data_IF_414363277997
#
_entry.id   IF_414363277997
#
_cell.length_a   1.000
_cell.length_b   1.000
_cell.length_c   1.000
_cell.angle_alpha   90.00
_cell.angle_beta   90.00
_cell.angle_gamma   90.00
#
_symmetry.space_group_name_H-M   'P 1'
#
loop_
_entity.id
_entity.type
_entity.pdbx_description
1 polymer ?
#
# COMPACT_ATOMS: atom_id res chain seq x y z
N UNK A 1 9.01 13.77 -19.89
CA UNK A 1 8.63 13.57 -18.51
C UNK A 1 9.98 12.27 -17.71
N UNK A 2 10.63 12.56 -16.72
CA UNK A 2 11.86 12.50 -16.06
C UNK A 2 11.45 10.99 -15.65
N UNK A 3 12.37 10.02 -15.74
CA UNK A 3 12.03 8.43 -15.49
C UNK A 3 13.41 7.96 -14.77
N UNK A 4 13.76 7.44 -13.89
CA UNK A 4 14.92 7.02 -13.19
C UNK A 4 15.04 5.65 -13.03
N UNK A 5 15.95 5.02 -12.97
CA UNK A 5 16.08 3.64 -12.25
C UNK A 5 16.99 3.47 -11.36
N UNK A 6 16.78 2.84 -10.32
CA UNK A 6 17.64 2.46 -9.23
C UNK A 6 17.81 1.13 -8.67
N UNK A 7 18.91 0.82 -8.04
CA UNK A 7 19.42 -0.36 -7.37
C UNK A 7 19.98 -0.28 -6.24
N UNK A 8 19.30 -1.03 -5.22
CA UNK A 8 20.76 -1.16 -4.44
C UNK A 8 20.77 -1.96 -3.09
N UNK A 9 21.23 -3.05 -3.15
CA UNK A 9 21.32 -3.80 -1.55
C UNK A 9 21.03 -3.51 -0.65
N UNK A 10 19.73 -4.35 -0.35
CA UNK A 10 18.75 -4.01 0.96
C UNK A 10 19.24 -4.87 2.15
N UNK A 11 19.73 -4.07 3.22
CA UNK A 11 20.59 -4.83 4.23
C UNK A 11 19.21 -5.48 5.72
N UNK A 12 18.15 -5.16 5.09
CA UNK A 12 16.77 -5.44 5.87
C UNK A 12 16.46 -6.82 5.26
N UNK A 13 16.49 -6.79 3.55
CA UNK A 13 16.12 -8.06 2.96
C UNK A 13 17.40 -8.76 2.02
N UNK A 14 18.35 -8.46 2.51
CA UNK A 14 19.62 -9.62 2.25
C UNK A 14 19.30 -9.52 0.91
N UNK A 15 19.18 -8.69 -0.04
CA UNK A 15 19.16 -9.14 -1.23
C UNK A 15 18.80 -7.57 -1.96
N UNK A 16 19.50 -7.72 -3.80
CA UNK A 16 19.60 -6.37 -4.34
C UNK A 16 17.26 -6.13 -4.51
N UNK A 17 17.42 -4.69 -4.23
CA UNK A 17 16.10 -3.94 -4.51
C UNK A 17 16.17 -3.01 -5.47
N UNK A 18 15.19 -3.33 -6.33
CA UNK A 18 15.10 -2.19 -7.22
C UNK A 18 13.40 -0.89 -7.16
N UNK A 19 13.88 0.44 -7.94
CA UNK A 19 12.91 0.80 -8.01
C UNK A 19 13.00 1.59 -9.38
N UNK A 20 11.59 2.35 -9.86
CA UNK A 20 11.44 3.45 -10.95
C UNK A 20 10.84 4.35 -10.01
N UNK A 21 11.28 5.90 -10.60
CA UNK A 21 11.22 7.18 -9.96
C UNK A 21 10.45 7.88 -11.52
N UNK A 22 9.18 8.28 -11.81
CA UNK A 22 8.97 9.17 -12.37
C UNK A 22 8.10 10.29 -11.70
N UNK A 23 8.50 11.67 -13.04
CA UNK A 23 8.46 13.28 -12.35
C UNK A 23 9.80 13.67 -11.57
N UNK A 24 9.88 15.07 -11.41
CA UNK A 24 11.05 15.40 -10.71
C UNK A 24 10.41 16.20 -10.04
N UNK A 25 9.03 16.37 -9.00
CA UNK A 25 9.08 17.45 -8.09
C UNK A 25 7.54 17.18 -7.19
N UNK A 26 7.06 17.74 -6.64
CA UNK A 26 5.79 17.60 -6.19
C UNK A 26 5.26 16.63 -5.42
N UNK A 27 4.32 16.14 -4.49
CA UNK A 27 4.14 15.18 -3.71
C UNK A 27 4.92 13.83 -4.02
N UNK A 28 5.03 13.16 -2.98
CA UNK A 28 6.17 11.94 -3.42
C UNK A 28 5.13 10.51 -2.78
N UNK A 29 4.53 9.98 -4.15
CA UNK A 29 3.97 8.98 -3.66
C UNK A 29 4.67 7.53 -4.27
N UNK A 30 4.47 7.02 -3.06
CA UNK A 30 4.92 5.45 -2.91
C UNK A 30 4.18 4.24 -3.30
N UNK A 31 4.84 3.82 -4.42
CA UNK A 31 3.72 3.55 -4.98
C UNK A 31 4.24 1.56 -5.03
N UNK A 32 3.09 1.04 -4.21
CA UNK A 32 2.98 -0.87 -3.76
C UNK A 32 2.70 -1.47 -4.91
N UNK A 33 3.31 -2.55 -5.55
CA UNK A 33 2.97 -3.58 -6.49
C UNK A 33 2.14 -4.37 -5.89
N UNK A 34 0.92 -4.78 -7.11
CA UNK A 34 -0.04 -6.04 -6.63
C UNK A 34 0.66 -7.44 -6.48
N UNK A 35 0.35 -8.65 -6.31
CA UNK A 35 0.67 -9.92 -5.85
C UNK A 35 1.95 -9.93 -6.46
N UNK A 36 1.98 -9.95 -8.14
CA UNK A 36 2.79 -10.60 -8.71
C UNK A 36 3.78 -9.38 -9.51
N UNK A 37 3.36 -8.23 -9.03
CA UNK A 37 4.07 -7.07 -9.78
C UNK A 37 5.60 -6.92 -8.96
N UNK A 38 6.26 -6.73 -10.19
CA UNK A 38 7.61 -5.58 -9.81
C UNK A 38 7.34 -4.14 -9.64
N UNK A 39 8.67 -3.57 -9.56
CA UNK A 39 8.79 -2.32 -9.98
C UNK A 39 8.20 -2.01 -11.01
N UNK A 40 8.54 -2.53 -12.56
CA UNK A 40 7.74 -1.55 -13.18
C UNK A 40 6.59 -1.90 -13.57
N UNK A 41 5.82 -2.67 -12.64
CA UNK A 41 4.22 -2.95 -12.65
C UNK A 41 3.53 -1.56 -13.35
N UNK A 42 3.45 -1.23 -12.18
CA UNK A 42 2.82 0.65 -12.10
C UNK A 42 2.65 1.48 -13.62
N UNK A 43 4.05 0.97 -14.47
CA UNK A 43 4.64 1.58 -15.81
C UNK A 43 3.30 0.89 -16.85
N UNK A 44 3.84 -0.64 -16.51
CA UNK A 44 3.17 -1.45 -18.04
C UNK A 44 1.56 -1.67 -18.06
N UNK A 45 0.89 -1.21 -16.69
CA UNK A 45 -0.54 -0.75 -16.21
C UNK A 45 -0.74 0.64 -16.63
N UNK A 46 0.01 0.93 -17.67
CA UNK A 46 -0.21 2.05 -17.95
C UNK A 46 -0.71 3.39 -16.75
N UNK A 47 -0.68 2.99 -15.20
CA UNK A 47 -0.82 4.32 -14.49
C UNK A 47 -0.07 4.88 -14.55
N UNK A 48 1.14 5.31 -14.76
CA UNK A 48 2.62 6.24 -15.28
C UNK A 48 1.76 7.06 -16.24
N UNK A 49 1.20 6.42 -17.25
CA UNK A 49 0.57 7.24 -18.83
C UNK A 49 -0.69 8.02 -17.96
N UNK A 50 -1.60 7.81 -16.99
CA UNK A 50 -2.64 8.00 -16.58
C UNK A 50 -2.20 9.02 -15.71
N UNK A 51 -1.41 9.15 -15.31
CA UNK A 51 -1.19 10.33 -14.26
C UNK A 51 -0.15 11.16 -15.17
N UNK A 52 0.33 11.44 -16.11
CA UNK A 52 1.44 12.06 -16.94
C UNK A 52 1.25 13.66 -16.55
N UNK A 53 -0.16 13.80 -17.12
CA UNK A 53 -0.09 15.21 -16.31
C UNK A 53 0.17 15.52 -15.46
N UNK A 54 0.02 14.89 -14.02
CA UNK A 54 0.19 15.89 -12.68
C UNK A 54 2.02 15.94 -12.40
N UNK A 55 2.14 14.33 -13.54
CA UNK A 55 3.73 14.18 -12.88
C UNK A 55 4.28 15.72 -13.85
N UNK A 56 3.92 15.40 -14.56
CA UNK A 56 5.16 16.46 -16.07
C UNK A 56 4.74 18.23 -14.89
N UNK A 57 3.42 18.10 -14.16
CA UNK A 57 2.81 19.56 -13.85
C UNK A 57 4.00 19.90 -12.65
N UNK A 58 5.01 18.49 -11.95
CA UNK A 58 5.46 18.77 -11.04
C UNK A 58 4.63 18.56 -9.75
N UNK A 59 3.33 18.31 -9.78
CA UNK A 59 2.41 17.81 -8.55
C UNK A 59 2.63 16.66 -8.03
N UNK A 60 3.20 15.46 -8.80
CA UNK A 60 3.48 14.56 -7.72
C UNK A 60 4.91 13.52 -8.42
N UNK A 61 5.32 12.86 -8.25
CA UNK A 61 7.02 12.13 -8.36
C UNK A 61 6.26 10.98 -7.61
N UNK A 62 6.58 9.88 -8.65
CA UNK A 62 5.80 8.21 -8.61
C UNK A 62 7.25 7.72 -7.77
N UNK A 63 7.32 6.58 -7.16
CA UNK A 63 8.48 5.77 -6.39
C UNK A 63 7.77 4.83 -6.03
N UNK A 64 8.57 3.95 -7.51
CA UNK A 64 7.50 2.44 -8.03
C UNK A 64 8.61 1.66 -7.40
N UNK A 65 8.37 1.06 -5.99
CA UNK A 65 9.10 0.21 -5.55
C UNK A 65 9.16 -1.84 -6.04
N UNK A 66 10.01 -2.56 -5.85
CA UNK A 66 10.24 -3.70 -5.93
C UNK A 66 9.15 -4.57 -4.94
N UNK A 67 8.54 -5.28 -5.47
CA UNK A 67 7.59 -6.53 -3.93
C UNK A 67 8.20 -7.67 -3.62
N UNK A 68 8.06 -8.47 -3.11
CA UNK A 68 8.67 -9.78 -2.12
C UNK A 68 7.79 -10.83 -1.89
N UNK A 69 6.39 -10.79 -2.69
CA UNK A 69 5.38 -11.54 -2.35
C UNK A 69 5.75 -13.40 -2.52
N UNK A 70 6.54 -13.56 -3.05
CA UNK A 70 7.26 -14.68 -3.34
C UNK A 70 8.04 -15.25 -2.08
N UNK A 71 8.56 -14.53 -1.26
CA UNK A 71 9.08 -14.75 -0.49
C UNK A 71 9.18 -14.24 1.30
N UNK A 72 7.43 -13.47 1.19
CA UNK A 72 6.50 -13.44 1.83
C UNK A 72 5.17 -14.16 1.92
N UNK A 73 4.22 -13.40 2.09
CA UNK A 73 2.40 -14.06 1.94
C UNK A 73 2.15 -15.37 0.83
N UNK A 74 2.99 -15.43 -0.30
CA UNK A 74 3.14 -16.66 -0.86
C UNK A 74 4.18 -17.23 -1.00
N UNK A 75 4.85 -17.79 -0.06
CA UNK A 75 5.95 -18.06 -0.02
C UNK A 75 5.66 -19.62 0.47
N UNK A 76 4.71 -20.18 -0.70
CA UNK A 76 3.78 -21.77 -0.13
C UNK A 76 5.00 -22.63 0.49
N UNK A 77 6.01 -22.68 0.41
CA UNK A 77 7.18 -23.72 1.31
C UNK A 77 7.43 -23.45 2.74
N UNK A 78 7.48 -21.66 2.63
CA UNK A 78 7.89 -21.74 3.95
C UNK A 78 6.76 -21.68 5.04
N UNK A 79 7.07 -21.90 6.12
CA UNK A 79 6.53 -22.09 7.11
C UNK A 79 5.84 -20.48 7.99
N UNK A 80 4.37 -20.28 7.91
CA UNK A 80 3.44 -18.72 8.06
C UNK A 80 4.44 -18.15 8.94
N UNK A 81 4.51 -18.10 9.74
CA UNK A 81 5.55 -17.50 11.08
C UNK A 81 6.82 -16.82 9.76
N UNK A 82 7.93 -17.56 9.20
CA UNK A 82 9.03 -17.15 8.47
C UNK A 82 7.96 -16.05 7.46
N UNK A 83 7.13 -16.06 6.97
CA UNK A 83 6.24 -15.56 6.14
C UNK A 83 6.02 -13.93 6.37
N UNK A 84 5.09 -14.19 7.90
CA UNK A 84 5.18 -12.64 8.35
C UNK A 84 6.02 -12.32 8.95
N UNK A 85 7.56 -12.33 9.29
CA UNK A 85 9.09 -12.12 9.57
C UNK A 85 9.15 -11.98 8.23
N UNK A 86 9.61 -11.93 7.20
CA UNK A 86 9.73 -11.80 6.04
C UNK A 86 8.78 -10.64 5.39
N UNK A 87 8.11 -10.48 5.73
CA UNK A 87 6.56 -9.44 5.69
C UNK A 87 7.26 -7.81 6.19
N UNK A 88 7.63 -8.26 7.78
CA UNK A 88 8.26 -6.87 8.84
C UNK A 88 9.74 -6.56 8.07
N UNK A 89 10.50 -7.94 7.87
CA UNK A 89 11.71 -7.30 7.37
C UNK A 89 11.61 -6.19 6.05
N UNK A 90 9.97 -6.24 5.08
CA UNK A 90 9.67 -5.88 4.34
C UNK A 90 9.60 -3.85 4.50
N UNK A 91 8.64 -4.38 5.90
CA UNK A 91 8.27 -2.71 6.32
C UNK A 91 9.43 -2.17 6.87
N UNK A 92 10.46 -2.83 7.34
CA UNK A 92 12.09 -2.07 7.83
C UNK A 92 12.46 -1.49 6.48
N UNK A 93 12.51 -2.50 5.48
CA UNK A 93 13.29 -1.84 3.99
C UNK A 93 12.45 -0.39 3.69
N UNK A 94 11.29 -0.48 3.73
CA UNK A 94 10.66 0.74 3.65
C UNK A 94 11.07 1.80 4.39
N UNK A 95 11.02 2.08 5.80
CA UNK A 95 10.90 2.83 6.94
C UNK A 95 12.67 3.53 6.82
N UNK A 96 13.34 2.03 6.57
CA UNK A 96 14.74 2.19 7.15
C UNK A 96 15.55 2.58 5.61
N UNK A 97 14.93 2.36 4.15
CA UNK A 97 15.72 2.67 3.04
C UNK A 97 15.15 3.44 1.97
N UNK A 98 13.78 3.44 1.75
CA UNK A 98 13.19 3.58 0.54
C UNK A 98 12.83 5.14 1.03
N UNK A 99 12.03 5.49 2.36
CA UNK A 99 11.93 6.80 2.84
C UNK A 99 12.89 7.82 2.91
N UNK A 100 13.92 7.58 3.57
CA UNK A 100 14.66 8.25 3.17
C UNK A 100 15.85 9.03 2.45
N UNK A 101 15.54 7.53 1.06
CA UNK A 101 16.08 8.05 -0.10
C UNK A 101 15.15 8.46 -0.88
N UNK A 102 14.02 8.26 -0.78
CA UNK A 102 12.69 9.69 -1.39
C UNK A 102 13.21 11.19 -0.72
N UNK A 103 13.14 10.95 0.20
CA UNK A 103 13.90 12.47 1.31
C UNK A 103 14.87 13.27 0.56
N UNK A 104 16.05 12.39 0.48
CA UNK A 104 16.97 12.76 -0.24
C UNK A 104 17.19 13.43 -1.60
N UNK A 105 16.02 12.68 -2.47
CA UNK A 105 15.77 13.05 -4.06
C UNK A 105 14.08 14.37 -3.89
N UNK A 106 13.83 14.25 -2.90
CA UNK A 106 12.25 15.42 -2.95
C UNK A 106 12.14 15.73 -1.74
N UNK A 107 12.82 17.41 -1.44
CA UNK A 107 12.90 17.46 0.02
C UNK A 107 10.76 17.86 0.23
N UNK A 108 9.76 17.61 -0.42
CA UNK A 108 8.41 17.64 -0.24
C UNK A 108 7.75 17.05 0.50
N UNK A 109 7.13 17.39 2.01
CA UNK A 109 6.70 17.14 2.78
C UNK A 109 5.68 16.33 2.92
N UNK A 110 4.59 16.28 1.82
CA UNK A 110 3.82 15.06 1.42
C UNK A 110 4.52 13.66 0.64
N UNK A 111 4.24 12.78 1.20
CA UNK A 111 4.25 11.25 1.38
C UNK A 111 2.97 10.75 1.17
N UNK A 112 2.64 10.35 -0.16
CA UNK A 112 1.13 9.52 0.09
C UNK A 112 1.60 8.17 -0.51
N UNK A 113 1.39 7.23 0.45
CA UNK A 113 1.01 5.99 0.16
C UNK A 113 -0.18 5.51 -0.80
N UNK A 114 0.77 4.81 -1.65
CA UNK A 114 -0.50 3.87 -2.15
C UNK A 114 -0.01 2.64 -2.95
N UNK A 115 -1.25 2.22 -3.55
CA UNK A 115 -1.36 0.42 -3.96
C UNK A 115 -2.21 0.05 -4.68
N UNK A 116 -2.21 -1.08 -4.70
CA UNK A 116 -3.44 -1.90 -5.96
C UNK A 116 -3.12 -3.38 -5.81
N UNK A 117 -4.29 -3.47 -5.42
CA UNK A 117 -4.71 -5.60 -4.65
C UNK A 117 -3.76 -5.24 -3.28
N UNK A 118 -3.08 -6.22 -3.30
CA UNK A 118 -1.89 -6.45 -2.35
C UNK A 118 -1.02 -5.40 -2.00
N UNK A 119 -0.98 -5.04 -2.93
CA UNK A 119 -0.18 -3.41 -2.87
C UNK A 119 -0.98 -2.32 -1.87
N UNK A 120 -2.30 -2.41 -2.05
CA UNK A 120 -3.38 -1.36 -1.35
C UNK A 120 -3.38 -1.77 -0.22
N UNK A 121 -3.14 -3.23 0.20
CA UNK A 121 -3.16 -3.98 1.67
C UNK A 121 -1.61 -3.09 1.94
N UNK A 122 -0.71 -3.60 1.64
CA UNK A 122 0.72 -2.74 2.03
C UNK A 122 0.74 -1.86 2.23
N UNK A 123 0.44 -0.88 1.13
CA UNK A 123 0.09 0.73 1.34
C UNK A 123 -0.77 1.63 3.04
N UNK A 124 -1.97 0.28 2.98
CA UNK A 124 -2.53 0.52 4.05
C UNK A 124 -2.02 0.25 5.56
N UNK A 125 -1.66 -1.35 5.26
CA UNK A 125 -0.66 -1.66 7.07
C UNK A 125 0.17 -0.64 7.22
N UNK A 126 1.47 0.04 6.25
CA UNK A 126 2.21 1.00 6.55
C UNK A 126 1.72 2.15 7.09
N UNK A 127 0.57 2.97 6.26
CA UNK A 127 -0.24 4.11 6.69
C UNK A 127 -0.51 4.07 8.06
N UNK A 128 -1.31 2.82 8.13
CA UNK A 128 -2.21 2.94 9.42
C UNK A 128 -0.68 2.73 10.81
N UNK A 129 0.05 1.63 10.85
CA UNK A 129 1.28 1.55 11.90
C UNK A 129 1.83 2.74 12.04
N UNK A 130 2.17 3.55 10.92
CA UNK A 130 3.72 4.93 10.99
C UNK A 130 2.65 5.99 10.72
N UNK A 131 1.68 6.31 10.95
CA UNK A 131 0.77 7.52 10.39
C UNK A 131 1.25 8.63 10.46
N UNK A 132 2.73 9.12 10.91
CA UNK A 132 2.76 10.09 11.42
C UNK A 132 4.00 10.63 10.13
N UNK A 133 4.14 9.56 9.22
CA UNK A 133 5.10 9.70 8.11
C UNK A 133 4.48 10.04 6.93
N UNK A 134 2.63 9.85 6.67
CA UNK A 134 1.99 9.82 5.60
C UNK A 134 0.77 10.64 5.63
N UNK A 135 0.64 11.93 4.62
CA UNK A 135 -0.38 12.78 4.51
C UNK A 135 -1.48 12.21 3.79
N UNK A 136 -1.27 11.13 3.17
CA UNK A 136 -2.25 10.16 2.76
C UNK A 136 -2.28 9.37 2.22
N UNK A 137 -3.19 8.43 2.22
CA UNK A 137 -3.20 7.19 1.47
C UNK A 137 -4.10 6.91 0.49
N UNK A 138 -4.25 6.58 -0.47
CA UNK A 138 -5.11 6.24 -1.72
C UNK A 138 -4.76 4.51 -2.01
N UNK A 139 -5.86 3.75 -1.75
CA UNK A 139 -5.68 2.15 -1.88
C UNK A 139 -7.04 2.00 -2.75
N UNK A 140 -6.91 0.97 -3.90
CA UNK A 140 -7.79 0.53 -5.03
C UNK A 140 -7.31 -0.99 -4.51
N UNK A 141 -8.62 -1.52 -4.38
CA UNK A 141 -8.99 -3.25 -4.66
C UNK A 141 -8.16 -3.98 -3.64
N UNK A 142 -8.52 -2.92 -2.13
CA UNK A 142 -6.76 -3.88 -0.92
C UNK A 142 -7.60 -5.17 -0.47
N UNK A 143 -7.44 -5.59 0.29
CA UNK A 143 -7.59 -6.69 1.39
C UNK A 143 -7.10 -6.00 2.65
N UNK A 144 -7.13 -6.04 3.95
CA UNK A 144 -7.49 -5.55 4.84
C UNK A 144 -7.31 -6.44 6.41
N UNK A 145 -7.32 -7.93 5.47
CA UNK A 145 -7.42 -8.78 6.30
C UNK A 145 -6.78 -10.28 6.44
N UNK A 146 -5.65 -10.07 6.61
CA UNK A 146 -4.51 -11.56 5.87
C UNK A 146 -5.22 -12.58 6.54
N UNK A 147 -5.90 -12.79 7.21
CA UNK A 147 -6.45 -14.17 7.55
C UNK A 147 -8.05 -14.45 6.83
N UNK A 148 -8.45 -13.59 6.26
CA UNK A 148 -9.65 -13.67 5.30
C UNK A 148 -9.82 -14.80 3.78
N UNK A 149 -10.51 -15.76 4.35
CA UNK A 149 -10.90 -16.50 2.64
C UNK A 149 -12.09 -15.99 2.40
N UNK A 150 -12.08 -15.52 1.00
CA UNK A 150 -13.09 -15.37 0.21
C UNK A 150 -12.84 -15.76 -0.84
N UNK A 151 -13.92 -16.24 -1.65
CA UNK A 151 -14.00 -17.02 -2.98
C UNK A 151 -12.54 -17.52 -3.73
N UNK A 152 -12.05 -17.69 -4.39
CA UNK A 152 -10.60 -18.38 -4.21
C UNK A 152 -9.40 -17.75 -3.71
N UNK A 153 -9.79 -16.68 -2.85
CA UNK A 153 -8.68 -16.23 -2.11
C UNK A 153 -8.69 -16.79 -0.63
N UNK A 154 -7.43 -17.67 -0.39
CA UNK A 154 -7.01 -18.10 0.63
C UNK A 154 -6.87 -17.16 2.50
N UNK A 155 -6.87 -17.92 3.02
CA UNK A 155 -6.22 -17.14 4.24
C UNK A 155 -4.04 -17.43 4.17
N UNK A 156 -3.82 -15.92 4.02
CA UNK A 156 -2.42 -15.61 3.94
C UNK A 156 -1.33 -16.32 4.44
N UNK A 157 -2.11 -16.76 5.86
CA UNK A 157 -1.22 -17.14 6.84
C UNK A 157 -1.62 -19.11 7.15
N UNK A 158 -2.19 -19.55 6.34
CA UNK A 158 -2.56 -20.67 6.63
C UNK A 158 -3.22 -20.86 8.12
N UNK A 159 -4.56 -20.23 8.88
CA UNK A 159 -4.62 -20.25 10.15
C UNK A 159 -3.75 -20.12 11.22
N UNK A 160 -1.77 -19.89 10.97
CA UNK A 160 -1.18 -19.31 11.72
C UNK A 160 -1.22 -17.88 12.19
N UNK A 161 -1.51 -17.58 14.20
CA UNK A 161 -2.25 -16.14 14.03
C UNK A 161 -1.22 -16.37 15.26
N UNK A 162 -0.37 -14.69 15.60
CA UNK A 162 0.44 -14.82 16.39
C UNK A 162 0.30 -12.74 16.76
N UNK A 163 0.98 -12.26 17.69
CA UNK A 163 1.53 -11.32 17.67
C UNK A 163 1.51 -10.26 16.45
N UNK A 164 2.28 -10.81 15.48
CA UNK A 164 2.96 -10.03 14.50
C UNK A 164 1.82 -10.30 12.87
N UNK A 165 0.86 -11.07 13.55
CA UNK A 165 -0.01 -10.78 12.39
C UNK A 165 -1.03 -10.09 12.69
N UNK A 166 -1.26 -10.15 14.49
CA UNK A 166 -2.21 -9.01 14.61
C UNK A 166 -2.32 -7.66 14.44
N UNK A 167 -0.53 -7.36 14.49
CA UNK A 167 -0.27 -5.86 14.58
C UNK A 167 0.07 -5.53 12.97
N UNK A 168 -0.07 -6.61 12.15
CA UNK A 168 0.47 -6.21 10.73
C UNK A 168 -1.32 -6.70 9.67
N UNK A 169 -2.36 -6.66 10.25
CA UNK A 169 -3.62 -6.84 10.15
C UNK A 169 -4.25 -5.86 10.06
N UNK A 170 -4.76 -4.74 9.52
CA UNK A 170 -5.32 -3.35 10.05
C UNK A 170 -6.59 -3.54 10.23
N UNK A 171 -7.27 -4.64 9.66
CA UNK A 171 -9.34 -4.83 10.27
C UNK A 171 -8.99 -5.50 12.18
N UNK A 172 -7.55 -6.01 12.74
CA UNK A 172 -7.27 -6.52 13.83
C UNK A 172 -6.91 -5.49 14.78
N UNK A 173 -5.81 -5.12 14.11
CA UNK A 173 -5.29 -3.56 15.45
C UNK A 173 -5.92 -2.16 15.56
N UNK A 174 -6.63 -1.87 14.51
CA UNK A 174 -7.31 -0.86 14.83
C UNK A 174 -8.57 -0.70 15.55
N UNK A 175 -9.08 -1.37 15.76
CA UNK A 175 -10.27 -1.46 16.84
C UNK A 175 -9.68 -1.34 18.01
N UNK A 176 -8.89 -1.88 18.51
CA UNK A 176 -8.09 -1.94 19.79
C UNK A 176 -6.90 -0.59 19.66
N UNK A 177 -6.64 0.31 18.52
CA UNK A 177 -5.83 1.30 18.46
C UNK A 177 -6.46 2.31 19.45
N UNK A 178 -5.16 3.02 20.94
CA UNK A 178 -5.63 3.11 21.78
C UNK A 178 -5.16 4.31 21.87
N UNK A 179 -3.71 4.61 21.51
CA UNK A 179 -2.76 5.29 21.27
C UNK A 179 -3.01 7.02 20.96
N UNK A 180 -3.26 7.77 21.74
CA UNK A 180 -3.58 9.13 21.56
C UNK A 180 -3.32 10.09 20.18
N UNK A 181 -1.39 9.19 20.08
CA UNK A 181 -0.32 10.58 19.25
C UNK A 181 -1.10 9.50 17.65
N UNK A 182 -0.82 8.51 17.68
CA UNK A 182 -1.10 7.12 16.46
C UNK A 182 -2.32 7.97 16.39
N UNK A 183 -3.71 7.95 17.08
CA UNK A 183 -5.32 8.58 16.51
C UNK A 183 -4.54 9.72 16.11
N UNK A 184 -4.24 10.74 16.31
CA UNK A 184 -4.37 12.22 16.33
C UNK A 184 -3.90 12.48 14.57
N UNK A 185 -3.00 11.39 14.27
CA UNK A 185 -2.18 11.66 12.82
C UNK A 185 -3.07 10.55 11.98
N UNK A 186 -3.72 9.69 12.22
CA UNK A 186 -4.86 9.11 11.73
C UNK A 186 -5.97 10.19 11.14
N UNK A 187 -6.39 10.78 12.52
CA UNK A 187 -7.23 12.15 11.89
C UNK A 187 -6.79 12.79 11.23
N UNK A 188 -5.91 13.18 10.62
CA UNK A 188 -5.02 14.24 10.21
C UNK A 188 -4.81 13.99 8.73
N UNK A 189 -4.83 12.68 8.34
CA UNK A 189 -4.39 11.78 7.20
C UNK A 189 -5.80 12.09 6.47
N UNK A 190 -5.69 12.15 4.94
CA UNK A 190 -6.68 11.99 3.84
C UNK A 190 -6.68 10.43 3.36
N UNK A 191 -7.34 9.38 3.70
CA UNK A 191 -7.97 8.27 3.71
C UNK A 191 -9.00 7.89 2.58
N UNK A 192 -8.49 7.39 1.04
CA UNK A 192 -9.23 6.95 0.26
C UNK A 192 -9.19 5.41 -0.15
N UNK A 193 -10.12 5.12 -0.13
CA UNK A 193 -10.09 3.71 -0.05
C UNK A 193 -11.07 3.33 -1.59
N UNK A 194 -10.92 2.75 -2.34
CA UNK A 194 -11.59 2.60 -3.35
C UNK A 194 -11.74 1.04 -4.18
N UNK A 195 -13.23 0.60 -4.11
CA UNK A 195 -13.33 -1.08 -4.21
C UNK A 195 -14.80 -1.06 -5.70
N UNK A 196 -14.50 -2.11 -6.18
CA UNK A 196 -16.02 -2.79 -6.88
C UNK A 196 -17.01 -2.55 -5.94
N UNK A 197 -18.11 -2.80 -6.27
CA UNK A 197 -19.03 -3.48 -5.43
C UNK A 197 -19.44 -4.58 -6.36
N UNK A 198 -19.00 -5.44 -6.40
CA UNK A 198 -19.08 -6.97 -7.07
C UNK A 198 -17.05 -7.57 -6.74
N UNK A 199 -16.54 -7.05 -6.29
CA UNK A 199 -14.89 -7.27 -5.51
C UNK A 199 -15.60 -8.03 -4.37
N UNK A 200 -14.92 -9.32 -4.09
CA UNK A 200 -14.38 -10.16 -3.16
C UNK A 200 -14.16 -9.56 -1.95
N UNK A 201 -13.44 -8.64 -1.93
CA UNK A 201 -13.08 -7.77 -0.73
C UNK A 201 -14.11 -6.61 -0.27
N UNK A 202 -15.03 -6.83 -0.98
CA UNK A 202 -15.82 -5.15 -0.44
C UNK A 202 -16.48 -5.55 0.49
N UNK A 203 -16.97 -6.59 1.45
CA UNK A 203 -17.06 -6.61 2.86
C UNK A 203 -16.20 -6.49 3.96
N UNK A 204 -14.97 -6.48 3.29
CA UNK A 204 -13.64 -6.33 4.43
C UNK A 204 -13.50 -4.77 3.98
N UNK A 205 -13.65 -3.91 2.76
CA UNK A 205 -13.29 -2.78 2.83
C UNK A 205 -14.60 -1.98 3.45
N UNK A 206 -15.67 -2.60 3.74
CA UNK A 206 -16.51 -2.20 4.86
C UNK A 206 -16.87 -2.03 6.16
N UNK A 207 -15.96 -3.05 6.68
CA UNK A 207 -15.63 -3.33 7.90
C UNK A 207 -14.33 -2.54 8.32
N UNK A 208 -13.25 -2.31 7.58
CA UNK A 208 -12.24 -1.29 7.65
C UNK A 208 -12.82 -0.02 7.87
N UNK A 209 -13.96 0.26 6.67
CA UNK A 209 -14.51 1.82 6.76
C UNK A 209 -15.48 2.01 7.91
N UNK A 210 -15.95 1.03 8.72
CA UNK A 210 -16.67 1.31 10.29
C UNK A 210 -15.92 1.04 10.91
N UNK A 211 -14.73 0.73 11.45
CA UNK A 211 -13.66 0.75 12.13
C UNK A 211 -12.90 2.13 11.96
N UNK A 212 -12.97 2.44 11.06
CA UNK A 212 -11.98 3.83 11.12
C UNK A 212 -13.15 4.75 11.39
N UNK A 213 -14.36 4.53 11.15
CA UNK A 213 -15.64 5.49 11.11
C UNK A 213 -15.74 5.94 13.14
N UNK A 214 -15.81 4.45 13.48
CA UNK A 214 -16.12 4.13 15.08
C UNK A 214 -14.94 4.74 15.64
N UNK A 215 -13.55 4.78 15.11
CA UNK A 215 -12.61 5.56 15.47
C UNK A 215 -12.49 7.03 15.53
N UNK A 216 -13.74 7.61 14.73
CA UNK A 216 -13.64 9.27 14.45
C UNK A 216 -12.62 9.44 13.39
N UNK A 217 -11.84 8.72 12.53
CA UNK A 217 -11.11 8.81 11.66
C UNK A 217 -12.04 8.96 10.40
N UNK A 218 -11.53 10.32 10.00
CA UNK A 218 -12.80 10.78 8.57
C UNK A 218 -11.79 10.14 7.57
N UNK A 219 -12.33 9.14 7.00
CA UNK A 219 -12.11 8.26 5.45
C UNK A 219 -13.13 8.92 4.08
N UNK A 220 -12.74 8.17 3.22
CA UNK A 220 -13.88 8.05 1.80
C UNK A 220 -13.69 6.96 1.83
N UNK A 221 -14.71 5.79 1.39
CA UNK A 221 -14.84 4.46 0.71
C UNK A 221 -15.70 4.53 -0.30
N UNK A 222 -15.08 4.37 -1.54
CA UNK A 222 -15.95 4.76 -2.78
C UNK A 222 -15.80 3.65 -3.37
N UNK A 223 -17.31 3.30 -3.92
CA UNK A 223 -17.50 2.07 -4.57
C UNK A 223 -17.61 2.30 -6.20
N UNK A 224 -16.80 1.47 -6.75
CA UNK A 224 -17.13 1.52 -8.41
C UNK A 224 -18.22 0.47 -8.66
N UNK A 225 -18.81 0.55 -10.42
CA UNK A 225 -19.37 -0.32 -10.88
C UNK A 225 -18.42 -1.58 -11.42
N UNK A 226 -19.11 -2.82 -11.16
CA UNK A 226 -18.36 -4.23 -11.51
C UNK A 226 -17.52 -4.60 -10.56
N UNK A 227 -16.45 -5.42 -10.73
CA UNK A 227 -15.18 -5.99 -10.05
C UNK A 227 -14.32 -4.89 -9.52
N UNK A 228 -14.05 -4.45 -10.78
CA UNK A 228 -13.40 -3.06 -10.81
C UNK A 228 -12.54 -3.57 -10.22
N UNK A 229 -11.61 -5.04 -10.54
CA UNK A 229 -10.29 -5.07 -10.09
C UNK A 229 -8.94 -5.42 -10.75
N UNK A 230 -8.67 -4.50 -11.84
CA UNK A 230 -7.89 -4.60 -12.69
C UNK A 230 -7.40 -3.00 -13.34
N UNK A 231 -6.08 -3.51 -13.97
CA UNK A 231 -5.51 -2.37 -14.87
C UNK A 231 -6.53 -1.09 -15.30
N UNK A 232 -7.66 -1.84 -15.82
CA UNK A 232 -8.54 -1.13 -16.67
C UNK A 232 -9.40 0.25 -15.93
N UNK A 233 -9.89 -0.23 -14.69
CA UNK A 233 -10.22 0.70 -13.51
C UNK A 233 -9.27 1.45 -12.85
N UNK A 234 -7.86 1.08 -12.76
CA UNK A 234 -7.11 2.06 -11.80
C UNK A 234 -6.71 3.01 -12.29
N UNK A 235 -6.84 2.63 -13.99
CA UNK A 235 -6.55 3.61 -14.73
C UNK A 235 -7.11 5.05 -14.83
N UNK A 236 -7.89 4.20 -14.89
CA UNK A 236 -9.15 5.40 -14.32
C UNK A 236 -9.01 6.03 -13.38
N UNK A 237 -9.21 5.12 -11.84
CA UNK A 237 -9.36 5.79 -10.32
C UNK A 237 -8.23 6.72 -10.34
N UNK A 238 -7.01 6.84 -10.73
CA UNK A 238 -6.14 6.94 -10.40
C UNK A 238 -5.89 8.55 -10.60
N UNK A 239 -6.47 9.19 -11.63
CA UNK A 239 -6.41 11.01 -12.19
C UNK A 239 -6.93 11.34 -10.56
N UNK A 240 -8.77 10.63 -10.67
CA UNK A 240 -8.97 11.20 -9.58
C UNK A 240 -8.98 11.22 -8.04
N UNK A 241 -8.51 10.19 -8.16
CA UNK A 241 -7.92 10.11 -5.91
C UNK A 241 -6.51 10.56 -5.73
N UNK A 242 -5.20 10.14 -6.51
CA UNK A 242 -3.90 10.43 -6.30
C UNK A 242 -4.17 11.96 -6.71
#
# INVERSE_FOLDING_TARGET
>A
MNREYHKWWSDNLQRDMELLIFGHAGAKVLVFPTRDGRFYEYENLGMVAALKHKIEQGWLQLYCIDGIYTESFYCEWAHPSGRIQRHIAFEDYILDEVLPFMDKKNTHECVISHGLSLGAFHAANIAFRHPQLFKKLVAFSGRYDLTLSVECFNDLLDGFYNEDVYFHTPSHFLPNLECARQLASLKAMDIVLVIGNEDPFLDNNQQLSSILHEKGIHHQLLLWNDRAHSGYYWRRMAPLYI
#
